data_IF_564537107970
#
_entry.id   IF_564537107970
#
_cell.length_a   1.000
_cell.length_b   1.000
_cell.length_c   1.000
_cell.angle_alpha   90.00
_cell.angle_beta   90.00
_cell.angle_gamma   90.00
#
_symmetry.space_group_name_H-M   'P 1'
#
loop_
_entity.id
_entity.type
_entity.pdbx_description
1 polymer ?
#
# COMPACT_ATOMS: atom_id res chain seq x y z
N UNK A 1 -16.85 51.00 8.14
CA UNK A 1 -17.78 50.87 9.08
C UNK A 1 -18.48 50.01 8.31
N UNK A 2 -18.85 50.40 7.05
CA UNK A 2 -20.25 49.81 6.24
C UNK A 2 -19.79 48.41 5.75
N UNK A 3 -18.63 48.24 5.60
CA UNK A 3 -18.06 47.24 4.59
C UNK A 3 -17.61 45.94 5.62
N UNK A 4 -17.28 45.94 6.77
CA UNK A 4 -17.26 44.79 7.61
C UNK A 4 -18.51 44.50 8.15
N UNK A 5 -19.85 44.94 8.58
CA UNK A 5 -21.22 44.49 8.87
C UNK A 5 -21.69 43.78 7.12
N UNK A 6 -21.56 44.89 6.58
CA UNK A 6 -21.89 43.91 4.94
C UNK A 6 -21.14 42.14 4.98
N UNK A 7 -19.86 42.26 5.26
CA UNK A 7 -19.36 41.00 5.62
C UNK A 7 -20.07 40.29 6.63
N UNK A 8 -20.10 40.51 7.88
CA UNK A 8 -20.78 40.11 8.81
C UNK A 8 -22.31 39.90 8.53
N UNK A 9 -23.49 40.84 7.70
CA UNK A 9 -24.56 40.20 7.22
C UNK A 9 -24.55 38.78 6.66
N UNK A 10 -23.58 39.07 5.56
CA UNK A 10 -23.48 37.33 4.54
C UNK A 10 -23.09 36.52 5.52
N UNK A 11 -22.45 37.00 6.34
CA UNK A 11 -22.10 35.24 7.15
C UNK A 11 -23.30 34.76 8.24
N UNK A 12 -23.95 35.68 8.69
CA UNK A 12 -25.62 35.76 9.23
C UNK A 12 -25.98 34.92 8.75
N UNK A 13 -26.38 35.67 6.97
CA UNK A 13 -27.18 35.28 6.75
C UNK A 13 -26.98 33.56 6.11
N UNK A 14 -25.84 33.00 5.90
CA UNK A 14 -25.26 31.38 5.76
C UNK A 14 -25.49 30.33 7.08
N UNK A 15 -25.49 31.11 8.42
CA UNK A 15 -26.00 30.00 9.67
C UNK A 15 -27.33 29.87 9.80
N UNK A 16 -28.31 30.52 9.33
CA UNK A 16 -29.77 30.85 9.85
C UNK A 16 -31.05 29.92 8.66
N UNK A 17 -30.33 29.73 8.02
CA UNK A 17 -31.55 28.76 6.88
C UNK A 17 -30.80 27.54 5.61
N UNK A 18 -31.57 26.92 4.96
CA UNK A 18 -31.00 25.84 4.06
C UNK A 18 -29.82 26.02 2.71
N UNK A 19 -29.71 27.89 2.99
CA UNK A 19 -28.60 27.65 2.30
C UNK A 19 -27.01 27.65 2.85
N UNK A 20 -27.52 27.31 3.84
CA UNK A 20 -26.23 26.11 4.66
C UNK A 20 -25.15 25.76 3.95
N UNK A 21 -25.82 24.63 2.88
CA UNK A 21 -25.69 23.39 1.70
C UNK A 21 -24.50 24.43 0.59
N UNK A 22 -24.64 25.81 0.36
CA UNK A 22 -24.10 26.60 -0.69
C UNK A 22 -22.63 27.02 0.10
N UNK A 23 -23.15 27.53 1.72
CA UNK A 23 -21.85 28.00 2.21
C UNK A 23 -20.88 27.25 2.62
N UNK A 24 -21.78 26.16 3.19
CA UNK A 24 -21.12 24.98 3.86
C UNK A 24 -19.48 25.14 3.40
N UNK A 25 -19.10 24.92 2.02
CA UNK A 25 -17.51 24.77 1.16
C UNK A 25 -16.84 25.26 1.73
N UNK A 26 -17.47 27.06 1.66
CA UNK A 26 -16.63 28.60 2.20
C UNK A 26 -16.15 27.90 3.59
N UNK A 27 -17.52 27.69 4.58
CA UNK A 27 -17.34 27.55 6.37
C UNK A 27 -16.31 26.32 6.36
N UNK A 28 -16.31 25.14 5.98
CA UNK A 28 -15.89 24.19 6.16
C UNK A 28 -14.67 23.91 5.34
N UNK A 29 -13.98 24.85 4.63
CA UNK A 29 -12.87 25.01 3.73
C UNK A 29 -12.21 23.82 4.90
N UNK A 30 -11.55 24.10 5.67
CA UNK A 30 -10.20 23.78 6.41
C UNK A 30 -10.21 22.49 6.29
N UNK A 31 -11.08 22.12 7.29
CA UNK A 31 -11.91 20.93 7.54
C UNK A 31 -11.84 20.05 6.71
N UNK A 32 -12.55 20.64 4.55
CA UNK A 32 -12.87 19.36 3.80
C UNK A 32 -11.50 19.10 3.12
N UNK A 33 -10.41 20.13 3.40
CA UNK A 33 -9.19 20.29 2.57
C UNK A 33 -8.50 18.80 3.71
N UNK A 34 -8.49 18.88 4.94
CA UNK A 34 -7.76 18.47 5.83
C UNK A 34 -8.53 16.76 5.87
N UNK A 35 -9.81 16.80 6.17
CA UNK A 35 -10.13 15.19 5.87
C UNK A 35 -9.95 14.69 4.03
N UNK A 36 -9.66 15.59 2.95
CA UNK A 36 -9.11 15.19 1.69
C UNK A 36 -7.94 14.57 2.57
N UNK A 37 -6.72 15.53 2.76
CA UNK A 37 -4.87 14.83 3.36
C UNK A 37 -5.50 13.51 4.37
N UNK A 38 -6.16 13.15 4.77
CA UNK A 38 -6.35 11.90 5.46
C UNK A 38 -6.63 11.21 5.06
N UNK A 39 -7.89 11.40 3.69
CA UNK A 39 -7.99 10.11 3.23
C UNK A 39 -6.57 9.43 1.93
N UNK A 40 -6.45 10.70 1.45
CA UNK A 40 -5.27 10.49 0.83
C UNK A 40 -3.83 9.97 1.13
N UNK A 41 -3.86 10.16 2.30
CA UNK A 41 -2.58 9.31 3.28
C UNK A 41 -3.27 7.65 3.07
N UNK A 42 -4.13 7.29 3.37
CA UNK A 42 -4.72 6.33 3.38
C UNK A 42 -4.64 5.33 2.25
N UNK A 43 -5.11 5.72 1.03
CA UNK A 43 -4.63 5.74 0.14
C UNK A 43 -3.70 5.32 -0.85
N UNK A 44 -2.18 5.90 0.20
CA UNK A 44 -0.85 5.46 -0.06
C UNK A 44 -0.58 4.62 0.22
N UNK A 45 -0.71 4.28 1.57
CA UNK A 45 -0.70 3.58 2.53
C UNK A 45 -1.21 2.30 2.25
N UNK A 46 -2.45 2.19 1.40
CA UNK A 46 -3.36 1.00 0.93
C UNK A 46 -2.57 0.25 -0.15
N UNK A 47 -1.82 1.36 -0.87
CA UNK A 47 -0.95 1.20 -2.12
C UNK A 47 0.08 0.51 -2.22
N UNK A 48 0.85 0.91 -0.94
CA UNK A 48 1.82 0.19 -0.86
C UNK A 48 1.84 -1.40 0.04
N UNK A 49 0.59 -1.50 0.63
CA UNK A 49 0.33 -2.55 1.18
C UNK A 49 0.07 -3.68 0.02
N UNK A 50 -0.70 -3.20 -0.87
CA UNK A 50 -1.12 -3.74 -1.91
C UNK A 50 0.23 -4.41 -2.86
N UNK A 51 0.73 -3.26 -3.03
CA UNK A 51 1.98 -3.74 -3.77
C UNK A 51 3.33 -4.34 -3.02
N UNK A 52 3.44 -4.45 -1.77
CA UNK A 52 3.97 -5.37 -0.84
C UNK A 52 3.55 -6.79 -1.23
N UNK A 53 1.90 -7.20 -1.35
CA UNK A 53 1.75 -7.98 -1.48
C UNK A 53 2.11 -8.88 -2.93
N UNK A 54 2.23 -7.99 -4.01
CA UNK A 54 2.23 -8.27 -4.92
C UNK A 54 3.94 -8.68 -5.14
N UNK A 55 5.00 -7.63 -4.38
CA UNK A 55 6.31 -7.69 -4.31
C UNK A 55 6.35 -9.52 -3.83
N UNK A 56 5.72 -9.80 -2.79
CA UNK A 56 6.15 -10.95 -2.17
C UNK A 56 5.41 -12.57 -3.20
N UNK A 57 4.05 -12.06 -3.68
CA UNK A 57 4.07 -13.23 -4.72
C UNK A 57 5.03 -13.64 -5.66
N UNK A 58 6.12 -12.21 -6.28
CA UNK A 58 7.25 -12.37 -6.84
C UNK A 58 8.13 -13.25 -6.56
N UNK A 59 8.02 -12.77 -5.06
CA UNK A 59 9.37 -13.85 -4.32
C UNK A 59 9.06 -15.31 -4.34
N UNK A 60 7.52 -15.59 -4.45
CA UNK A 60 7.58 -17.43 -4.30
C UNK A 60 6.81 -17.61 -5.65
N UNK A 61 7.32 -16.88 -6.58
CA UNK A 61 7.30 -17.36 -8.35
C UNK A 61 5.96 -17.70 -8.60
N UNK A 62 4.55 -17.15 -7.94
CA UNK A 62 3.52 -17.00 -7.98
C UNK A 62 2.70 -15.64 -8.96
N UNK A 63 1.60 -15.82 -9.86
CA UNK A 63 1.01 -15.44 -10.86
C UNK A 63 0.59 -14.11 -10.14
N UNK A 64 0.61 -12.99 -10.42
CA UNK A 64 -0.36 -11.68 -10.17
C UNK A 64 -1.33 -11.83 -10.77
N UNK A 65 -2.65 -11.81 -10.33
CA UNK A 65 -3.94 -10.87 -11.26
C UNK A 65 -3.78 -9.83 -11.53
N UNK A 66 -4.20 -9.87 -13.30
CA UNK A 66 -4.13 -8.85 -14.07
C UNK A 66 -4.95 -7.24 -12.90
N UNK A 67 -5.99 -7.53 -13.14
CA UNK A 67 -6.78 -6.77 -12.07
C UNK A 67 -5.77 -5.97 -10.54
N UNK A 68 -5.11 -6.93 -10.20
CA UNK A 68 -4.15 -6.06 -9.04
C UNK A 68 -3.83 -5.02 -9.51
N UNK A 69 -2.54 -5.40 -11.03
CA UNK A 69 -1.94 -4.31 -11.95
C UNK A 69 -2.84 -3.14 -12.37
N UNK A 70 -3.63 -3.82 -12.87
CA UNK A 70 -4.67 -2.10 -13.34
C UNK A 70 -5.16 -1.58 -12.11
N UNK A 71 -5.30 -2.21 -10.87
CA UNK A 71 -5.58 -1.19 -9.82
C UNK A 71 -4.31 -0.57 -9.04
N UNK A 72 -3.13 -1.13 -8.81
CA UNK A 72 -1.91 -0.23 -8.77
C UNK A 72 -1.80 0.80 -9.40
N UNK A 73 -1.90 0.42 -10.91
CA UNK A 73 -1.52 1.94 -12.57
C UNK A 73 -2.63 3.04 -11.93
N UNK A 74 -4.30 2.42 -11.71
CA UNK A 74 -4.94 3.42 -11.40
C UNK A 74 -4.95 4.42 -10.20
N UNK A 75 -4.63 3.66 -9.12
CA UNK A 75 -4.08 4.32 -7.81
C UNK A 75 -2.88 5.37 -8.00
N UNK A 76 -2.03 5.02 -9.10
CA UNK A 76 -0.86 5.66 -9.13
C UNK A 76 -1.46 6.84 -9.95
N UNK A 77 -2.18 6.65 -11.19
CA UNK A 77 -2.22 8.35 -11.28
C UNK A 77 -3.41 8.78 -10.72
N UNK A 78 -4.31 8.26 -9.80
CA UNK A 78 -4.75 8.88 -8.78
C UNK A 78 -3.98 9.98 -7.98
N UNK A 79 -3.12 9.46 -7.29
CA UNK A 79 -2.01 9.71 -6.88
C UNK A 79 -0.92 10.94 -7.15
N UNK A 80 -0.39 10.76 -8.04
CA UNK A 80 -0.11 12.56 -8.97
C UNK A 80 -1.20 13.38 -9.14
N UNK A 81 -2.27 12.71 -9.38
CA UNK A 81 -3.61 14.27 -9.60
C UNK A 81 -3.65 14.35 -8.07
N UNK A 82 -3.63 13.80 -7.29
CA UNK A 82 -4.15 14.56 -5.99
C UNK A 82 -2.51 15.09 -4.97
N UNK A 83 -1.69 14.93 -5.87
CA UNK A 83 -0.62 15.52 -4.93
C UNK A 83 -0.35 16.93 -6.18
N UNK A 84 -0.71 17.01 -7.43
CA UNK A 84 -0.73 18.16 -8.16
C UNK A 84 -2.26 19.39 -7.47
N UNK A 85 -3.23 18.64 -6.96
CA UNK A 85 -4.08 19.22 -6.03
C UNK A 85 -3.31 19.49 -4.80
N UNK A 86 -2.55 19.09 -3.70
CA UNK A 86 -2.13 19.85 -2.72
C UNK A 86 -1.63 20.86 -2.96
N UNK A 87 -0.39 21.02 -4.02
CA UNK A 87 0.60 21.76 -4.56
C UNK A 87 -0.45 23.36 -5.05
N UNK A 88 -2.03 23.13 -5.55
CA UNK A 88 -2.66 24.00 -5.77
C UNK A 88 -3.27 24.79 -4.34
N UNK A 89 -3.92 23.68 -3.38
CA UNK A 89 -3.94 24.58 -2.52
C UNK A 89 -2.80 25.22 -2.11
N UNK A 90 -1.69 24.67 -1.66
CA UNK A 90 -0.49 25.68 -1.23
C UNK A 90 -0.82 26.62 -1.82
N UNK A 91 -0.31 26.83 -3.19
CA UNK A 91 -0.26 28.11 -3.59
C UNK A 91 -0.96 29.11 -3.53
N UNK A 92 -2.28 29.03 -3.09
CA UNK A 92 -3.55 29.73 -2.91
C UNK A 92 -3.35 29.88 -1.55
N UNK A 93 -3.03 28.91 -0.50
CA UNK A 93 -2.75 29.65 0.79
C UNK A 93 -1.58 30.54 0.99
N UNK A 94 -0.61 30.43 -0.26
CA UNK A 94 0.49 31.58 -0.19
C UNK A 94 0.06 32.69 -0.45
N UNK A 95 -0.92 33.12 -1.27
CA UNK A 95 -1.62 34.03 -1.84
C UNK A 95 -1.73 35.11 -0.23
N UNK A 96 -1.32 36.56 -0.63
CA UNK A 96 -1.47 37.82 0.18
C UNK A 96 -1.35 37.71 1.60
N UNK A 97 0.08 37.18 2.40
CA UNK A 97 0.68 38.00 3.73
C UNK A 97 -0.44 36.69 4.55
N UNK A 98 -1.53 36.17 4.20
CA UNK A 98 -2.65 36.06 5.63
C UNK A 98 -3.64 36.33 5.16
N UNK A 99 -3.85 37.65 3.74
CA UNK A 99 -5.23 38.56 3.70
C UNK A 99 -5.55 38.04 2.18
N UNK A 100 -6.58 36.69 1.73
CA UNK A 100 -7.24 36.31 0.69
C UNK A 100 -8.52 36.22 1.22
N UNK A 101 -9.66 37.26 0.53
CA UNK A 101 -10.43 36.66 0.55
C UNK A 101 -11.61 36.52 -0.88
N UNK A 102 -10.56 35.62 -1.62
CA UNK A 102 -10.80 34.96 -2.71
C UNK A 102 -11.90 34.05 -2.13
N UNK A 103 -12.91 34.11 -1.96
CA UNK A 103 -14.39 33.29 -1.49
C UNK A 103 -14.39 32.11 -2.48
N UNK A 104 -14.63 32.62 -4.04
CA UNK A 104 -14.77 31.77 -5.01
C UNK A 104 -13.35 30.84 -5.07
N UNK A 105 -12.61 31.17 -4.63
CA UNK A 105 -11.30 30.26 -4.86
C UNK A 105 -11.34 28.79 -3.61
N UNK A 106 -11.51 29.63 -2.17
CA UNK A 106 -11.59 28.81 -1.26
C UNK A 106 -13.09 27.77 -1.43
N UNK A 107 -13.90 28.38 -1.92
CA UNK A 107 -15.52 27.30 -2.02
C UNK A 107 -14.83 26.31 -3.33
N UNK A 108 -14.29 26.50 -4.28
CA UNK A 108 -14.08 25.41 -5.47
C UNK A 108 -12.98 24.59 -4.71
N UNK A 109 -11.75 25.07 -4.06
CA UNK A 109 -10.83 23.95 -3.57
C UNK A 109 -11.49 22.96 -2.36
N UNK A 110 -12.85 24.02 -1.56
CA UNK A 110 -13.57 22.76 -0.58
C UNK A 110 -14.36 22.03 -1.82
N UNK A 111 -14.63 22.32 -3.07
CA UNK A 111 -15.82 21.57 -3.72
C UNK A 111 -14.52 20.29 -4.34
N UNK A 112 -13.95 20.67 -4.41
CA UNK A 112 -12.75 19.75 -5.41
C UNK A 112 -12.02 18.93 -4.85
N UNK A 113 -11.88 18.99 -3.52
CA UNK A 113 -11.30 18.35 -1.73
C UNK A 113 -12.41 17.12 -1.87
N UNK A 114 -13.88 17.42 -1.41
CA UNK A 114 -14.74 16.74 -1.14
C UNK A 114 -15.15 15.58 -2.71
N UNK A 115 -14.89 15.92 -3.61
CA UNK A 115 -15.18 15.22 -4.65
C UNK A 115 -13.85 14.62 -4.89
N UNK A 116 -12.57 14.64 -4.60
CA UNK A 116 -11.28 13.99 -4.51
C UNK A 116 -11.40 12.78 -3.46
N UNK A 117 -12.22 13.04 -2.23
CA UNK A 117 -12.01 12.48 -0.87
C UNK A 117 -12.94 11.24 -1.13
N UNK A 118 -14.17 11.42 -2.03
CA UNK A 118 -15.27 10.51 -2.54
C UNK A 118 -14.47 9.63 -3.26
N UNK A 119 -13.87 9.79 -4.40
CA UNK A 119 -13.33 9.34 -5.31
C UNK A 119 -12.09 8.76 -4.83
N UNK A 120 -11.48 8.81 -3.97
CA UNK A 120 -9.91 8.14 -3.10
C UNK A 120 -10.91 7.19 -2.17
N UNK A 121 -12.07 7.09 -1.47
CA UNK A 121 -12.83 6.40 -0.82
C UNK A 121 -13.19 5.05 -1.25
N UNK A 122 -14.01 5.32 -2.72
CA UNK A 122 -14.11 4.08 -3.60
C UNK A 122 -12.69 3.69 -4.11
N UNK A 123 -11.97 4.15 -4.86
CA UNK A 123 -10.39 3.31 -5.05
C UNK A 123 -10.11 2.48 -4.06
N UNK A 124 -10.01 3.07 -2.79
CA UNK A 124 -9.64 2.11 -1.44
C UNK A 124 -10.35 1.11 -1.10
N UNK A 125 -11.92 1.51 -1.75
CA UNK A 125 -12.95 0.40 -1.35
C UNK A 125 -12.59 -1.17 -2.50
N UNK A 126 -12.60 -0.87 -3.89
CA UNK A 126 -11.39 -1.74 -4.52
C UNK A 126 -10.42 -2.13 -4.14
N UNK A 127 -9.76 -1.71 -3.92
CA UNK A 127 -8.51 -2.21 -3.16
C UNK A 127 -8.35 -3.30 -2.09
N UNK A 128 -9.79 -2.93 -1.30
CA UNK A 128 -9.92 -4.08 -0.15
C UNK A 128 -9.90 -5.19 -0.44
N UNK A 129 -10.12 -5.63 -2.15
CA UNK A 129 -9.96 -7.24 -2.59
C UNK A 129 -8.42 -7.88 -2.72
N UNK A 130 -7.73 -7.03 -2.50
CA UNK A 130 -6.64 -7.21 -2.43
C UNK A 130 -5.46 -7.06 -1.21
N UNK A 131 -5.84 -6.84 -0.17
CA UNK A 131 -5.17 -6.73 1.16
C UNK A 131 -4.98 -7.71 1.41
N UNK A 132 -5.18 -9.34 1.06
CA UNK A 132 -4.88 -10.47 1.48
C UNK A 132 -4.69 -11.33 0.34
N UNK A 133 -3.65 -11.53 -0.56
CA UNK A 133 -3.70 -12.89 -1.28
C UNK A 133 -2.44 -13.81 -1.14
N UNK A 134 -2.52 -14.72 0.54
CA UNK A 134 -1.58 -15.39 0.20
C UNK A 134 -3.13 -16.60 0.64
N UNK A 135 -3.20 -17.33 -0.31
CA UNK A 135 -3.47 -17.96 -0.15
C UNK A 135 -1.74 -19.04 0.30
N UNK A 136 -1.18 -19.63 1.06
CA UNK A 136 -0.13 -20.47 1.32
C UNK A 136 -1.10 -21.51 0.35
N UNK A 137 -0.45 -21.87 -0.83
CA UNK A 137 -0.16 -23.01 -1.56
C UNK A 137 1.51 -22.91 -1.37
N UNK A 138 1.74 -23.68 -0.18
CA UNK A 138 3.10 -24.11 0.17
C UNK A 138 3.24 -24.85 -1.19
N UNK A 139 3.65 -24.79 -2.02
CA UNK A 139 4.72 -25.70 -2.67
C UNK A 139 5.25 -26.50 -2.18
N UNK A 140 5.48 -27.73 -1.59
CA UNK A 140 5.97 -28.34 -1.14
C UNK A 140 6.96 -27.94 -1.58
N UNK A 141 8.58 -27.61 -1.20
CA UNK A 141 9.48 -27.64 -1.90
C UNK A 141 10.14 -28.83 -1.99
N UNK A 142 9.63 -29.40 -3.80
CA UNK A 142 10.25 -30.33 -4.45
C UNK A 142 11.71 -30.05 -4.52
N UNK A 143 12.44 -30.80 -3.36
CA UNK A 143 13.21 -31.22 -3.33
C UNK A 143 13.74 -32.23 -4.34
N UNK A 144 14.32 -31.50 -5.54
CA UNK A 144 14.47 -32.53 -6.53
C UNK A 144 15.84 -33.27 -5.90
N UNK A 145 15.87 -34.54 -5.94
CA UNK A 145 17.07 -35.20 -5.55
C UNK A 145 18.02 -35.18 -7.05
N UNK A 146 18.58 -34.71 -7.12
CA UNK A 146 19.71 -34.27 -8.38
C UNK A 146 20.84 -35.36 -8.29
N UNK A 147 19.98 -36.47 -7.96
CA UNK A 147 20.97 -37.66 -8.11
C UNK A 147 20.36 -38.72 -9.06
N UNK A 148 20.57 -38.85 -10.85
CA UNK A 148 19.94 -39.44 -10.97
C UNK A 148 20.99 -40.86 -11.57
N UNK A 149 22.24 -41.00 -10.87
CA UNK A 149 23.02 -42.25 -10.73
C UNK A 149 22.54 -42.36 -9.08
N UNK A 150 22.53 -43.74 -9.01
CA UNK A 150 22.11 -44.46 -7.79
C UNK A 150 23.71 -44.21 -6.88
N UNK A 151 23.35 -44.39 -5.66
CA UNK A 151 24.21 -43.92 -4.97
C UNK A 151 25.81 -45.38 -4.79
N UNK A 152 26.16 -44.24 -4.76
CA UNK A 152 27.90 -45.62 -5.04
C UNK A 152 28.18 -46.07 -3.76
N UNK A 153 28.28 -47.41 -3.63
CA UNK A 153 28.14 -47.90 -2.39
C UNK A 153 30.14 -47.83 -1.99
N UNK A 154 30.17 -47.12 -0.89
CA UNK A 154 32.28 -47.47 -0.43
C UNK A 154 31.97 -47.72 0.65
N UNK A 155 32.56 -48.82 1.01
CA UNK A 155 33.05 -49.75 1.85
C UNK A 155 33.54 -48.71 3.42
N UNK A 156 34.14 -47.64 2.95
CA UNK A 156 34.39 -46.51 4.05
C UNK A 156 33.45 -45.88 4.61
N UNK A 157 32.43 -45.45 4.30
CA UNK A 157 31.06 -44.97 4.17
C UNK A 157 30.23 -45.60 5.50
N UNK A 158 30.20 -46.98 5.27
CA UNK A 158 29.17 -48.13 5.17
C UNK A 158 28.83 -47.68 7.13
N UNK A 159 29.69 -47.52 7.99
CA UNK A 159 29.51 -47.17 9.34
C UNK A 159 28.51 -45.91 9.39
N UNK A 160 29.11 -44.68 8.42
CA UNK A 160 28.52 -43.38 8.59
C UNK A 160 27.28 -43.29 7.83
N UNK A 161 26.80 -43.92 6.92
CA UNK A 161 25.41 -44.20 6.44
C UNK A 161 24.81 -45.01 7.28
N UNK A 162 24.99 -46.06 8.21
CA UNK A 162 24.59 -46.81 9.12
C UNK A 162 24.13 -45.98 10.29
N UNK A 163 24.76 -45.17 10.67
CA UNK A 163 24.58 -44.06 12.09
C UNK A 163 23.93 -42.83 11.82
N UNK A 164 23.60 -42.53 10.36
CA UNK A 164 22.91 -41.39 10.11
C UNK A 164 21.28 -42.32 9.67
N UNK A 165 21.03 -43.36 8.98
CA UNK A 165 20.08 -44.09 8.89
C UNK A 165 19.20 -44.37 10.36
N UNK A 166 20.33 -44.82 11.31
CA UNK A 166 19.66 -44.80 12.87
C UNK A 166 19.87 -43.57 13.27
N UNK A 167 20.09 -42.52 13.35
CA UNK A 167 19.87 -41.12 13.46
C UNK A 167 18.24 -40.44 13.07
N UNK A 168 18.10 -41.42 11.92
CA UNK A 168 17.06 -40.02 11.31
C UNK A 168 15.87 -41.24 11.58
N UNK A 169 15.85 -42.61 12.23
CA UNK A 169 14.82 -42.77 13.02
C UNK A 169 14.09 -42.33 14.26
N UNK A 170 15.47 -41.76 14.72
CA UNK A 170 14.90 -40.94 16.47
C UNK A 170 14.40 -39.95 16.31
N UNK A 171 12.90 -40.31 16.75
CA UNK A 171 11.68 -38.90 16.70
C UNK A 171 12.78 -38.14 17.72
N UNK A 172 13.71 -38.34 18.92
CA UNK A 172 14.28 -37.25 19.56
C UNK A 172 15.06 -36.36 18.87
N UNK A 173 16.11 -36.71 17.72
CA UNK A 173 16.80 -36.00 17.01
C UNK A 173 16.56 -35.03 16.23
N UNK A 174 16.96 -33.94 16.02
CA UNK A 174 15.71 -32.85 15.59
C UNK A 174 17.00 -32.60 13.97
N UNK A 175 18.33 -32.73 14.05
CA UNK A 175 19.19 -32.05 13.78
C UNK A 175 20.50 -33.44 13.52
N UNK A 176 20.96 -33.56 12.21
CA UNK A 176 22.09 -34.10 11.66
C UNK A 176 23.02 -33.35 11.00
N UNK A 177 24.36 -32.82 11.36
CA UNK A 177 25.43 -32.70 10.99
C UNK A 177 26.37 -33.79 9.81
N UNK A 178 26.67 -33.05 9.05
CA UNK A 178 27.73 -33.97 8.44
C UNK A 178 28.51 -33.37 7.90
N UNK A 179 29.95 -33.20 8.54
CA UNK A 179 31.25 -33.10 7.99
C UNK A 179 32.06 -33.51 7.53
N UNK A 180 32.79 -33.27 6.30
CA UNK A 180 33.55 -33.75 5.51
C UNK A 180 34.95 -33.06 4.88
N UNK A 181 35.82 -33.67 4.99
CA UNK A 181 37.22 -32.43 4.36
C UNK A 181 36.65 -33.00 2.76
N UNK A 182 36.43 -31.52 1.77
CA UNK A 182 36.61 -31.97 0.52
C UNK A 182 38.13 -32.58 0.18
N UNK A 183 37.61 -33.70 -0.91
CA UNK A 183 39.29 -34.00 -1.92
C UNK A 183 39.11 -32.83 -2.83
N UNK A 184 40.36 -32.14 -2.95
CA UNK A 184 41.50 -31.35 -4.11
C UNK A 184 40.83 -32.15 -5.20
N UNK A 185 40.28 -31.61 -6.24
CA UNK A 185 40.17 -32.64 -7.87
C UNK A 185 41.31 -31.98 -8.49
N UNK A 186 42.64 -32.53 -8.78
CA UNK A 186 43.24 -32.33 -9.76
C UNK A 186 42.57 -33.22 -10.85
N UNK A 187 42.40 -32.94 -11.62
CA UNK A 187 42.01 -33.48 -13.32
C UNK A 187 40.30 -33.19 -13.18
#
# INVERSE_FOLDING_TARGET
MEIVLAIFGKIGECLVAPIGHQCGYLIYHDRNIENFKDHFQKLRDKRDAVQQSVDTAKWNDEAIAGEVQIWLTNAGKKNEDMQRFIADVEVKKMCLNGWCPDMKSRYSLSRKAQKNTEAIIELIKEGDKYDRVYISARRPLEVVSSSTEGFKDFESRKTIIKDVMEALRDHNIHMIAICGYGRDRKN
#
